data_IF_298633356803
#
_entry.id   IF_298633356803
#
_cell.length_a   1.000
_cell.length_b   1.000
_cell.length_c   1.000
_cell.angle_alpha   90.00
_cell.angle_beta   90.00
_cell.angle_gamma   90.00
#
_symmetry.space_group_name_H-M   'P 1'
#
loop_
_entity.id
_entity.type
_entity.pdbx_description
1 polymer ?
#
# COMPACT_ATOMS: atom_id res chain seq x y z
N UNK A 1 -19.52 45.53 -26.41
CA UNK A 1 -19.88 44.74 -26.61
C UNK A 1 -18.25 43.92 -26.87
N UNK A 2 -17.46 43.48 -26.36
CA UNK A 2 -16.66 42.44 -26.73
C UNK A 2 -16.37 41.45 -25.17
N UNK A 3 -16.35 40.52 -25.25
CA UNK A 3 -16.68 39.58 -24.49
C UNK A 3 -15.40 38.21 -24.61
N UNK A 4 -14.51 38.64 -24.03
CA UNK A 4 -13.15 38.04 -23.93
C UNK A 4 -13.16 36.71 -22.76
N UNK A 5 -13.82 35.94 -22.82
CA UNK A 5 -13.78 34.68 -21.96
C UNK A 5 -12.01 33.60 -22.31
N UNK A 6 -11.42 33.89 -20.73
CA UNK A 6 -10.34 33.19 -21.51
C UNK A 6 -11.06 31.77 -20.67
N UNK A 7 -10.76 30.85 -21.40
CA UNK A 7 -10.80 29.28 -21.27
C UNK A 7 -9.02 29.43 -20.27
N UNK A 8 -9.19 28.31 -19.23
CA UNK A 8 -8.09 28.20 -18.21
C UNK A 8 -7.97 26.65 -19.01
N UNK A 9 -6.33 27.16 -19.28
CA UNK A 9 -5.21 25.96 -19.47
C UNK A 9 -5.67 24.30 -19.87
N UNK A 10 -5.25 23.94 -20.73
CA UNK A 10 -5.10 22.24 -20.77
C UNK A 10 -3.68 22.15 -20.14
N UNK A 11 -3.57 21.87 -18.87
CA UNK A 11 -2.74 21.09 -18.23
C UNK A 11 -2.34 19.87 -18.87
N UNK A 12 -1.01 19.74 -19.64
CA UNK A 12 -0.48 18.47 -20.32
C UNK A 12 -0.38 17.11 -19.53
N UNK A 13 -1.66 16.35 -19.82
CA UNK A 13 -0.64 15.35 -19.29
C UNK A 13 0.04 14.52 -20.90
N UNK A 14 0.89 14.76 -21.36
CA UNK A 14 1.23 13.37 -22.21
C UNK A 14 0.74 12.17 -21.94
N UNK A 15 -0.34 11.80 -22.38
CA UNK A 15 -1.10 10.45 -22.36
C UNK A 15 0.13 9.51 -22.66
N UNK A 16 1.29 8.66 -21.82
CA UNK A 16 1.51 7.46 -22.54
C UNK A 16 0.60 6.66 -23.35
N UNK A 17 1.09 6.40 -24.67
CA UNK A 17 0.51 5.73 -25.19
C UNK A 17 1.19 4.50 -25.17
N UNK A 18 0.58 3.92 -24.26
CA UNK A 18 1.12 1.93 -23.83
C UNK A 18 -0.54 1.77 -23.77
N UNK A 19 -0.67 0.60 -25.19
CA UNK A 19 -2.19 0.25 -24.18
C UNK A 19 -2.97 -0.49 -23.59
N UNK A 20 -1.70 -0.82 -22.11
CA UNK A 20 -2.07 -1.40 -21.40
C UNK A 20 -1.97 -0.40 -20.28
N UNK A 21 -2.69 -0.48 -19.39
CA UNK A 21 -2.32 0.26 -18.15
C UNK A 21 -2.19 -0.67 -16.67
N UNK A 22 -1.01 0.22 -15.72
CA UNK A 22 -0.55 -0.38 -14.74
C UNK A 22 -0.79 0.11 -13.32
N UNK A 23 -1.09 -0.86 -12.63
CA UNK A 23 -1.22 -0.57 -11.48
C UNK A 23 -0.30 -1.13 -10.45
N UNK A 24 0.49 -0.80 -9.71
CA UNK A 24 1.33 -1.17 -8.43
C UNK A 24 0.36 -0.86 -6.76
N UNK A 25 0.25 -1.78 -6.47
CA UNK A 25 -0.32 -2.31 -4.88
C UNK A 25 0.26 -2.54 -3.88
N UNK A 26 0.61 -1.63 -2.79
CA UNK A 26 1.55 -2.09 -1.36
C UNK A 26 0.64 -2.18 -0.53
N UNK A 27 0.80 -3.46 0.12
CA UNK A 27 0.44 -3.68 1.56
C UNK A 27 0.61 -2.98 3.12
N UNK A 28 -0.01 -2.81 3.57
CA UNK A 28 0.13 -2.31 5.07
C UNK A 28 0.96 -3.06 5.42
N UNK A 29 2.33 -2.68 6.72
CA UNK A 29 2.88 -3.77 7.81
C UNK A 29 3.82 -2.91 8.48
N UNK A 30 3.57 -1.76 9.06
CA UNK A 30 4.75 -0.97 9.59
C UNK A 30 5.93 -0.98 8.99
N UNK A 31 7.07 -1.50 9.94
CA UNK A 31 8.21 -1.62 9.48
C UNK A 31 8.43 -2.73 8.35
N UNK A 32 7.91 -3.90 7.95
CA UNK A 32 7.72 -4.78 6.95
C UNK A 32 7.91 -3.99 6.07
N UNK A 33 7.04 -3.09 5.94
CA UNK A 33 7.67 -2.02 4.34
C UNK A 33 9.31 -2.21 3.76
N UNK A 34 9.47 -2.52 4.32
CA UNK A 34 11.12 -2.66 4.30
C UNK A 34 11.38 -4.20 3.22
N UNK A 35 10.83 -4.93 3.56
CA UNK A 35 9.94 -5.90 2.55
C UNK A 35 9.92 -5.65 1.04
N UNK A 36 8.70 -4.66 1.41
CA UNK A 36 8.27 -4.32 0.39
C UNK A 36 8.98 -3.54 -0.68
N UNK A 37 10.02 -2.54 -0.35
CA UNK A 37 10.54 -1.99 -0.69
C UNK A 37 12.18 -2.31 -1.83
N UNK A 38 12.50 -3.64 -0.81
CA UNK A 38 13.48 -4.32 -1.67
C UNK A 38 12.75 -5.37 -3.24
N UNK A 39 11.78 -5.47 -2.72
CA UNK A 39 10.92 -6.25 -4.19
C UNK A 39 11.18 -4.54 -5.36
N UNK A 40 10.36 -3.82 -4.74
CA UNK A 40 10.28 -2.24 -5.72
C UNK A 40 11.66 -2.13 -6.26
N UNK A 41 12.71 -2.42 -5.43
CA UNK A 41 14.00 -1.86 -5.71
C UNK A 41 13.96 -3.10 -6.99
N UNK A 42 13.99 -4.48 -6.50
CA UNK A 42 14.35 -5.18 -7.74
C UNK A 42 13.51 -5.04 -9.37
N UNK A 43 12.48 -4.90 -8.88
CA UNK A 43 11.30 -4.31 -10.14
C UNK A 43 11.98 -3.21 -10.63
N UNK A 44 12.28 -2.17 -9.85
CA UNK A 44 13.10 -0.70 -10.26
C UNK A 44 14.19 -0.64 -11.48
N UNK A 45 15.03 -1.58 -11.27
CA UNK A 45 16.21 -2.20 -11.65
C UNK A 45 16.35 -2.88 -12.63
N UNK A 46 15.10 -3.97 -12.43
CA UNK A 46 14.69 -4.91 -14.07
C UNK A 46 14.15 -3.88 -15.21
N UNK A 47 13.14 -3.00 -15.17
CA UNK A 47 12.60 -2.10 -15.62
C UNK A 47 13.46 -0.91 -16.20
N UNK A 48 14.52 -0.47 -15.48
CA UNK A 48 15.50 0.12 -16.24
C UNK A 48 16.59 -0.67 -16.80
N UNK A 49 16.74 -1.77 -16.53
CA UNK A 49 17.65 -2.68 -17.65
C UNK A 49 16.56 -2.84 -18.77
N UNK A 50 15.47 -3.05 -18.99
CA UNK A 50 14.17 -3.20 -19.87
C UNK A 50 14.34 -2.59 -21.24
N UNK A 51 13.82 -1.30 -20.20
CA UNK A 51 13.72 -0.02 -20.68
C UNK A 51 15.09 0.82 -21.47
N UNK A 52 16.35 -0.07 -20.70
CA UNK A 52 17.32 1.17 -21.20
C UNK A 52 17.98 2.34 -20.63
N UNK A 53 16.92 2.55 -19.35
CA UNK A 53 16.81 3.55 -18.74
C UNK A 53 16.82 3.82 -17.67
N UNK A 54 18.31 4.29 -17.23
CA UNK A 54 19.31 3.99 -15.84
C UNK A 54 18.61 4.88 -14.76
N UNK A 55 18.01 6.20 -15.29
CA UNK A 55 17.41 6.60 -14.49
C UNK A 55 15.79 6.81 -13.88
N UNK A 56 15.29 5.72 -14.66
CA UNK A 56 13.89 5.67 -14.64
C UNK A 56 13.37 4.92 -13.23
N UNK A 57 12.05 5.72 -12.65
CA UNK A 57 11.58 5.35 -11.21
C UNK A 57 10.24 4.85 -11.37
N UNK A 58 9.90 3.95 -10.75
CA UNK A 58 8.57 3.12 -10.87
C UNK A 58 7.64 3.87 -11.24
N UNK A 59 7.45 5.47 -10.55
CA UNK A 59 6.21 6.20 -11.39
C UNK A 59 6.37 6.69 -13.04
N UNK A 60 7.38 5.85 -13.79
CA UNK A 60 8.19 6.27 -14.99
C UNK A 60 7.27 5.37 -15.76
N UNK A 61 6.51 4.00 -14.48
CA UNK A 61 6.19 2.56 -15.34
C UNK A 61 4.85 2.57 -15.16
N UNK A 62 4.54 2.90 -13.64
CA UNK A 62 2.85 2.34 -13.18
C UNK A 62 2.31 4.04 -12.99
N UNK A 63 1.11 3.96 -14.12
CA UNK A 63 0.16 4.93 -13.98
C UNK A 63 -1.00 4.83 -13.14
N UNK A 64 -1.25 4.34 -12.04
CA UNK A 64 -1.30 4.36 -10.37
C UNK A 64 -0.51 3.48 -9.72
N UNK A 65 -0.36 3.96 -8.57
CA UNK A 65 0.04 3.37 -7.23
C UNK A 65 -1.24 3.35 -6.10
N UNK A 66 -1.36 2.15 -5.62
CA UNK A 66 -2.43 2.26 -4.40
C UNK A 66 -1.44 1.86 -3.05
N UNK A 67 -1.37 2.45 -2.07
CA UNK A 67 -1.15 1.63 -0.66
C UNK A 67 -2.25 1.96 0.45
N UNK A 68 -2.03 1.02 1.77
CA UNK A 68 -2.40 1.05 3.11
C UNK A 68 -1.41 0.99 4.12
N UNK A 69 -1.41 1.88 4.99
CA UNK A 69 -0.31 1.88 5.56
C UNK A 69 0.87 2.41 5.38
N UNK A 70 1.54 1.60 5.62
CA UNK A 70 3.46 1.68 5.20
C UNK A 70 3.06 1.66 4.00
N UNK A 71 2.58 1.24 3.16
CA UNK A 71 2.41 0.79 1.76
C UNK A 71 1.95 2.41 1.43
N UNK A 72 0.79 3.14 1.73
CA UNK A 72 0.38 4.15 1.60
C UNK A 72 1.58 5.10 1.65
N UNK A 73 2.47 5.58 3.01
CA UNK A 73 4.14 5.73 2.73
C UNK A 73 4.78 5.82 1.22
N UNK A 74 5.25 4.35 0.76
CA UNK A 74 5.67 4.11 0.17
C UNK A 74 5.41 4.37 -1.55
N UNK A 75 3.67 4.01 -1.49
CA UNK A 75 3.57 4.77 -2.71
C UNK A 75 3.16 6.41 -2.72
N UNK A 76 3.39 6.77 -2.13
CA UNK A 76 3.04 8.39 -2.13
C UNK A 76 4.33 8.74 -2.62
N UNK A 77 5.71 8.21 -1.94
CA UNK A 77 6.72 8.41 -2.04
C UNK A 77 6.54 7.77 -3.44
N UNK A 78 6.69 7.03 -4.30
CA UNK A 78 7.07 6.73 -5.47
C UNK A 78 6.27 7.45 -6.72
N UNK A 79 4.73 7.92 -6.16
CA UNK A 79 4.36 8.87 -7.01
C UNK A 79 4.84 10.16 -6.83
N UNK A 80 5.36 10.51 -6.04
CA UNK A 80 6.49 11.83 -6.17
C UNK A 80 7.82 11.59 -6.42
N UNK A 81 8.18 10.41 -7.59
CA UNK A 81 9.24 9.64 -8.45
C UNK A 81 10.58 9.60 -7.77
N UNK A 82 10.25 9.49 -5.97
CA UNK A 82 11.45 8.85 -5.71
C UNK A 82 11.84 7.52 -5.89
N UNK A 83 13.24 7.42 -5.88
CA UNK A 83 13.91 6.12 -6.06
C UNK A 83 13.98 5.10 -5.05
N UNK A 84 13.76 3.66 -5.44
CA UNK A 84 13.76 2.52 -4.01
C UNK A 84 14.49 3.07 -3.12
N UNK A 85 15.97 3.06 -3.92
CA UNK A 85 16.97 3.65 -3.10
C UNK A 85 16.58 4.62 -2.09
N UNK A 86 16.02 5.85 -2.15
CA UNK A 86 15.57 7.21 -1.76
C UNK A 86 14.71 6.53 -0.77
N UNK A 87 13.59 6.03 -0.62
CA UNK A 87 12.82 5.09 0.04
C UNK A 87 13.23 4.44 1.03
N UNK A 88 14.02 3.23 0.56
CA UNK A 88 15.02 2.68 1.70
C UNK A 88 15.86 3.45 2.45
N UNK A 89 16.50 4.35 1.67
CA UNK A 89 17.11 5.25 3.22
C UNK A 89 16.61 6.01 3.86
N UNK A 90 14.74 6.70 3.74
CA UNK A 90 14.08 6.82 4.43
C UNK A 90 13.61 6.30 5.62
N UNK A 91 13.41 4.63 5.11
CA UNK A 91 12.97 4.01 6.23
C UNK A 91 13.87 3.25 6.97
N UNK A 92 15.29 3.45 6.87
CA UNK A 92 16.84 3.20 7.73
C UNK A 92 17.10 4.28 8.37
N UNK A 93 16.71 5.41 7.83
CA UNK A 93 17.14 6.58 8.79
C UNK A 93 15.99 7.23 9.85
N UNK A 94 15.26 6.72 9.18
CA UNK A 94 13.70 6.94 9.86
C UNK A 94 12.87 6.30 10.68
N UNK A 95 13.26 4.69 10.27
CA UNK A 95 12.63 3.86 10.82
C UNK A 95 12.15 3.70 11.85
N UNK A 96 13.12 4.22 13.09
CA UNK A 96 13.35 3.77 14.39
C UNK A 96 12.76 5.45 15.21
N UNK A 97 12.52 6.48 14.11
CA UNK A 97 11.63 7.43 14.80
C UNK A 97 10.36 7.43 14.32
N UNK A 98 9.99 6.27 13.30
CA UNK A 98 8.82 6.62 12.87
C UNK A 98 8.19 5.28 13.53
N UNK A 99 8.54 4.42 14.04
CA UNK A 99 7.96 3.07 14.42
C UNK A 99 8.74 2.71 16.20
N UNK A 100 9.00 3.68 16.88
CA UNK A 100 9.70 3.28 18.12
C UNK A 100 8.37 3.00 18.57
N UNK A 101 7.81 2.25 19.89
CA UNK A 101 6.85 1.53 20.28
C UNK A 101 7.01 2.80 21.73
N UNK A 102 5.50 3.22 21.63
CA UNK A 102 4.88 3.94 23.07
C UNK A 102 4.05 2.69 23.65
N UNK A 103 5.00 2.65 24.93
CA UNK A 103 4.43 2.43 25.72
C UNK A 103 2.90 3.16 26.84
N UNK A 104 2.02 2.32 26.48
CA UNK A 104 0.96 2.75 26.52
C UNK A 104 0.34 3.45 28.08
N UNK A 105 1.24 3.38 28.72
CA UNK A 105 1.02 4.03 30.09
C UNK A 105 1.41 5.74 30.05
N UNK A 106 2.15 6.25 28.85
CA UNK A 106 2.40 7.65 29.25
C UNK A 106 1.36 8.80 27.79
N UNK A 107 -0.16 8.94 28.65
CA UNK A 107 -1.32 9.54 27.73
C UNK A 107 -0.56 11.12 27.76
N UNK A 108 0.88 11.95 28.08
CA UNK A 108 1.14 12.74 28.06
C UNK A 108 2.33 12.94 27.12
N UNK A 109 3.10 11.61 26.59
CA UNK A 109 4.37 11.69 25.54
C UNK A 109 3.39 11.71 24.71
N UNK A 110 2.49 11.14 23.57
CA UNK A 110 1.82 11.21 22.41
C UNK A 110 2.04 12.64 21.76
N UNK A 111 1.88 13.89 22.26
CA UNK A 111 2.35 14.85 21.94
C UNK A 111 3.73 14.97 20.85
N UNK A 112 4.70 14.19 21.69
CA UNK A 112 6.18 14.25 20.92
C UNK A 112 6.59 13.43 20.00
N UNK A 113 5.63 12.41 19.77
CA UNK A 113 5.88 11.41 18.52
C UNK A 113 4.99 11.51 17.22
N UNK A 114 3.77 11.92 17.49
CA UNK A 114 2.52 12.90 16.37
C UNK A 114 3.50 13.68 15.82
N UNK A 115 4.67 14.45 16.25
CA UNK A 115 5.19 15.63 15.84
C UNK A 115 6.41 15.23 14.70
N UNK A 116 6.84 13.70 15.48
CA UNK A 116 8.10 13.03 14.63
C UNK A 116 7.88 12.63 13.50
N UNK A 117 6.58 12.13 13.16
CA UNK A 117 6.06 11.09 12.10
C UNK A 117 6.04 12.40 10.92
N UNK A 118 5.05 12.96 11.02
CA UNK A 118 4.88 14.13 10.73
C UNK A 118 5.38 15.12 9.84
N UNK A 119 6.56 15.40 10.93
CA UNK A 119 7.79 15.79 10.73
C UNK A 119 8.75 15.10 9.39
N UNK A 120 8.81 14.50 9.53
CA UNK A 120 9.60 13.46 8.19
C UNK A 120 8.48 13.67 6.90
N UNK A 121 6.90 12.94 7.07
CA UNK A 121 6.30 12.92 5.94
C UNK A 121 6.61 14.34 5.42
N UNK A 122 6.15 15.44 6.34
CA UNK A 122 6.15 16.80 5.66
C UNK A 122 7.70 16.79 5.25
N UNK A 123 8.66 16.41 5.49
CA UNK A 123 10.14 17.21 4.81
C UNK A 123 10.11 16.55 3.97
N UNK A 124 9.89 14.98 3.78
CA UNK A 124 9.40 14.16 2.37
C UNK A 124 8.55 14.74 1.38
N UNK A 125 7.25 14.45 1.60
CA UNK A 125 6.29 15.15 1.14
C UNK A 125 6.32 16.49 0.77
N UNK A 126 6.67 17.24 1.52
CA UNK A 126 6.28 18.66 1.73
C UNK A 126 5.32 19.07 2.33
N UNK A 127 5.07 20.10 2.88
CA UNK A 127 4.04 20.92 3.77
C UNK A 127 3.25 21.48 3.54
N UNK A 128 2.86 21.88 1.83
CA UNK A 128 2.04 22.87 0.88
C UNK A 128 1.44 21.58 0.00
N UNK A 129 2.16 20.24 -0.02
CA UNK A 129 1.50 19.21 -1.05
C UNK A 129 0.44 19.00 -0.85
N UNK A 130 -0.95 18.83 -1.65
CA UNK A 130 -2.16 18.13 -1.43
C UNK A 130 -2.46 16.97 -2.64
N UNK A 131 -3.29 16.22 -1.82
CA UNK A 131 -3.23 14.91 -2.68
C UNK A 131 -3.87 15.23 -3.96
N UNK A 132 -4.57 16.57 -4.63
CA UNK A 132 -4.35 17.08 -6.19
C UNK A 132 -3.31 17.60 -6.54
N UNK A 133 -1.49 17.77 -6.03
CA UNK A 133 -0.50 17.98 -5.87
C UNK A 133 -0.38 17.50 -8.10
N UNK A 134 -0.18 18.49 -8.58
CA UNK A 134 0.76 18.24 -9.93
C UNK A 134 2.20 17.65 -9.91
N UNK A 135 2.82 17.70 -8.35
CA UNK A 135 4.04 16.77 -7.47
C UNK A 135 3.88 14.60 -8.12
N UNK A 136 2.35 14.80 -8.02
CA UNK A 136 2.44 13.84 -8.22
C UNK A 136 2.21 13.09 -9.75
N UNK A 137 3.05 12.24 -10.27
CA UNK A 137 3.42 11.71 -11.65
C UNK A 137 2.79 10.86 -11.88
N UNK A 138 1.84 10.09 -11.26
CA UNK A 138 1.10 9.20 -11.58
C UNK A 138 -0.55 9.06 -10.54
N UNK A 139 -1.15 8.12 -11.01
CA UNK A 139 -2.43 8.27 -9.93
C UNK A 139 -1.64 7.81 -8.56
N UNK A 140 -2.95 8.28 -7.37
CA UNK A 140 -1.99 7.70 -6.10
C UNK A 140 -3.56 7.06 -5.37
N UNK A 141 -3.51 6.23 -4.96
CA UNK A 141 -4.61 5.72 -3.31
C UNK A 141 -4.25 5.31 -2.94
N UNK A 142 -5.32 5.79 -2.01
CA UNK A 142 -4.99 5.41 -0.54
C UNK A 142 -5.90 4.84 0.34
N UNK A 143 -5.49 3.72 1.81
CA UNK A 143 -6.84 4.09 2.15
C UNK A 143 -7.01 4.68 3.71
N UNK A 144 -7.96 5.19 4.17
CA UNK A 144 -7.93 5.97 5.36
C UNK A 144 -9.53 4.98 6.45
N UNK A 145 -9.23 5.20 7.60
CA UNK A 145 -10.74 5.11 8.18
C UNK A 145 -11.42 5.96 9.28
N UNK A 146 -12.20 6.64 8.52
CA UNK A 146 -13.15 7.94 9.47
C UNK A 146 -13.62 7.13 10.19
N UNK A 147 -13.52 7.58 11.91
CA UNK A 147 -13.99 7.04 13.30
C UNK A 147 -15.14 7.63 13.44
N UNK A 148 -15.28 8.76 12.63
CA UNK A 148 -16.52 9.63 13.67
C UNK A 148 -17.92 8.83 12.34
N UNK A 149 -17.87 8.71 11.34
CA UNK A 149 -18.87 8.00 10.55
C UNK A 149 -18.64 6.54 10.32
N UNK A 150 -17.65 5.42 10.84
CA UNK A 150 -17.14 4.14 10.78
C UNK A 150 -17.70 3.89 9.21
N UNK A 151 -16.72 4.79 8.54
CA UNK A 151 -16.63 4.67 7.20
C UNK A 151 -15.19 4.07 6.87
N UNK A 152 -14.95 3.54 5.52
CA UNK A 152 -13.72 3.84 4.84
C UNK A 152 -13.45 4.26 3.60
N UNK A 153 -12.76 5.18 3.73
CA UNK A 153 -12.40 6.17 2.55
C UNK A 153 -11.24 5.48 1.93
N UNK A 154 -11.51 5.67 0.49
CA UNK A 154 -10.34 5.06 -0.43
C UNK A 154 -10.09 6.41 -1.51
N UNK A 155 -9.40 7.08 -1.21
CA UNK A 155 -9.07 8.52 -1.05
C UNK A 155 -8.16 8.10 -3.00
N UNK A 156 -8.19 9.19 -3.53
CA UNK A 156 -7.50 8.97 -4.48
C UNK A 156 -7.60 10.15 -5.54
N UNK A 157 -6.10 10.73 -5.96
CA UNK A 157 -6.13 12.53 -6.99
C UNK A 157 -6.73 11.80 -8.18
N UNK A 158 -7.71 11.34 -8.35
CA UNK A 158 -8.64 11.13 -9.40
C UNK A 158 -9.42 12.66 -9.66
N UNK A 159 -8.97 13.15 -10.40
CA UNK A 159 -9.97 14.47 -10.78
C UNK A 159 -11.51 14.33 -11.10
N UNK A 160 -11.18 13.10 -12.00
CA UNK A 160 -12.58 12.35 -12.35
C UNK A 160 -13.63 11.64 -11.43
N UNK A 161 -13.50 11.69 -9.79
CA UNK A 161 -13.70 10.92 -9.14
C UNK A 161 -14.83 12.04 -8.36
N UNK A 162 -16.24 11.19 -8.46
CA UNK A 162 -17.47 12.02 -7.93
C UNK A 162 -17.00 13.02 -6.21
N UNK A 163 -16.02 12.31 -5.85
CA UNK A 163 -15.32 12.99 -4.60
C UNK A 163 -14.92 14.05 -4.74
N UNK A 164 -14.13 13.77 -5.96
CA UNK A 164 -12.95 15.08 -6.28
C UNK A 164 -13.52 16.12 -6.75
N UNK A 165 -15.44 16.07 -7.50
CA UNK A 165 -15.75 17.24 -7.98
C UNK A 165 -15.49 18.90 -7.44
N UNK A 166 -15.19 19.99 -8.39
CA UNK A 166 -14.82 21.35 -7.90
C UNK A 166 -16.27 22.12 -6.72
N UNK A 167 -17.88 21.74 -7.29
CA UNK A 167 -18.64 21.67 -6.61
C UNK A 167 -18.51 21.53 -4.74
N UNK A 168 -17.84 20.50 -4.72
CA UNK A 168 -17.76 19.97 -3.30
C UNK A 168 -16.97 20.84 -2.48
N UNK A 169 -17.32 21.52 -1.54
CA UNK A 169 -16.83 21.93 0.14
C UNK A 169 -15.91 21.23 0.53
N UNK A 170 -16.00 19.76 0.39
CA UNK A 170 -14.67 19.11 0.93
C UNK A 170 -14.33 17.82 -0.37
N UNK A 171 -13.97 18.63 -1.14
CA UNK A 171 -13.39 17.66 -2.17
C UNK A 171 -11.89 17.93 -1.60
N UNK A 172 -11.42 16.15 -1.54
CA UNK A 172 -10.27 15.47 -1.04
C UNK A 172 -9.14 15.32 -1.69
N UNK A 173 -9.23 16.19 -2.85
CA UNK A 173 -7.97 17.01 -3.83
C UNK A 173 -7.20 17.82 -2.49
N UNK A 174 -7.61 18.45 -2.19
CA UNK A 174 -7.79 19.89 -1.25
C UNK A 174 -7.09 19.27 0.20
N UNK A 175 -6.83 18.04 0.54
CA UNK A 175 -6.22 17.75 1.56
C UNK A 175 -4.76 17.76 1.81
N UNK A 176 -4.24 18.16 2.83
CA UNK A 176 -3.06 18.45 2.83
C UNK A 176 -2.46 16.82 2.72
N UNK A 177 -1.23 16.03 1.82
CA UNK A 177 -0.59 15.07 1.32
C UNK A 177 -0.57 13.92 2.63
N UNK A 178 0.91 15.04 2.99
CA UNK A 178 1.41 14.30 4.50
C UNK A 178 0.38 13.89 5.56
N UNK A 179 -0.65 14.32 6.01
CA UNK A 179 -1.57 14.69 6.55
C UNK A 179 -2.12 13.07 6.12
N UNK A 180 -2.62 12.78 5.09
CA UNK A 180 -3.62 11.68 4.73
C UNK A 180 -2.86 10.21 5.00
N UNK A 181 -1.38 10.48 4.44
CA UNK A 181 -0.50 9.18 4.83
C UNK A 181 -0.23 8.79 6.31
N UNK A 182 -0.20 10.33 6.92
CA UNK A 182 0.13 9.90 8.42
C UNK A 182 -1.35 8.83 8.80
N UNK A 183 -2.80 9.50 8.30
CA UNK A 183 -3.88 9.13 8.76
C UNK A 183 -3.81 7.67 8.49
N UNK A 184 -3.31 7.62 7.02
CA UNK A 184 -3.34 5.85 6.75
C UNK A 184 -2.79 5.17 7.34
N UNK A 185 -1.76 5.37 8.21
CA UNK A 185 -0.23 5.27 8.86
C UNK A 185 -0.39 4.69 10.72
N UNK A 186 -1.80 5.55 11.25
CA UNK A 186 -2.57 6.03 12.14
C UNK A 186 -2.93 4.77 12.79
N UNK A 187 -1.86 3.73 13.29
CA UNK A 187 -2.15 2.40 13.72
C UNK A 187 -2.36 2.75 15.24
N UNK A 188 -3.96 1.75 15.34
CA UNK A 188 -4.22 1.86 16.55
C UNK A 188 -3.76 1.16 17.58
N UNK A 189 -2.80 1.37 19.17
CA UNK A 189 -1.82 1.22 20.08
C UNK A 189 -0.70 1.62 19.81
N UNK A 190 -0.74 1.97 18.46
CA UNK A 190 0.59 2.07 17.78
C UNK A 190 0.63 4.08 17.74
N UNK A 191 0.03 4.23 16.73
CA UNK A 191 -0.33 6.25 16.74
C UNK A 191 -1.26 6.50 17.19
N UNK A 192 -1.29 7.64 17.82
CA UNK A 192 -2.37 8.93 17.68
C UNK A 192 -3.77 8.54 16.74
N UNK A 193 -4.56 8.46 16.67
CA UNK A 193 -5.69 8.99 15.63
C UNK A 193 -5.41 10.70 14.64
N UNK A 194 -5.22 10.68 13.51
CA UNK A 194 -5.15 12.07 12.74
C UNK A 194 -6.37 12.87 12.36
N UNK A 195 -5.98 13.86 12.82
CA UNK A 195 -7.62 14.77 12.89
C UNK A 195 -7.39 15.90 11.74
N UNK A 196 -8.13 15.41 10.67
CA UNK A 196 -8.19 15.97 9.33
C UNK A 196 -9.24 16.92 9.35
N UNK A 197 -8.78 18.64 8.85
CA UNK A 197 -10.74 19.02 8.46
C UNK A 197 -10.81 19.01 7.19
N UNK A 198 -11.89 18.58 7.24
CA UNK A 198 -12.16 18.41 5.68
C UNK A 198 -13.74 19.10 6.11
N UNK A 199 -14.03 20.29 5.41
CA UNK A 199 -15.69 21.29 4.44
C UNK A 199 -15.51 21.94 5.82
N UNK A 200 -14.48 22.35 6.62
CA UNK A 200 -14.95 23.06 7.62
C UNK A 200 -15.41 22.34 9.15
N UNK A 201 -14.79 20.81 8.66
CA UNK A 201 -15.50 19.75 10.15
C UNK A 201 -14.35 19.24 10.22
N UNK A 202 -13.71 18.83 11.64
CA UNK A 202 -12.96 17.86 12.27
C UNK A 202 -12.90 16.61 12.14
N UNK A 203 -12.48 15.58 11.30
CA UNK A 203 -12.63 14.43 11.03
C UNK A 203 -11.50 13.57 11.51
N UNK A 204 -11.78 12.54 12.12
CA UNK A 204 -10.84 11.68 12.93
C UNK A 204 -10.44 10.69 12.28
N UNK A 205 -9.18 10.11 11.87
CA UNK A 205 -8.96 9.08 10.95
C UNK A 205 -8.06 7.83 11.61
N UNK A 206 -8.14 6.94 11.31
CA UNK A 206 -7.44 5.81 11.58
C UNK A 206 -6.58 5.21 10.97
N UNK A 207 -5.60 4.13 11.15
CA UNK A 207 -5.16 3.35 9.53
C UNK A 207 -6.28 2.75 9.09
N UNK A 208 -5.80 2.69 7.47
CA UNK A 208 -6.59 1.88 6.54
C UNK A 208 -6.73 0.28 6.73
N UNK A 209 -5.58 0.01 7.44
CA UNK A 209 -5.68 -1.59 7.64
C UNK A 209 -6.75 -2.20 9.00
N UNK A 210 -7.27 -0.96 9.35
CA UNK A 210 -8.50 -1.09 10.03
C UNK A 210 -9.96 -1.43 9.64
N UNK A 211 -9.61 -2.18 8.02
CA UNK A 211 -10.60 -2.25 7.34
C UNK A 211 -10.24 -3.67 6.72
N UNK A 212 -11.03 -3.55 5.30
CA UNK A 212 -10.90 -4.98 4.41
C UNK A 212 -9.48 -4.89 3.40
N UNK A 213 -8.90 -3.68 3.52
CA UNK A 213 -7.94 -3.43 2.46
C UNK A 213 -6.75 -3.17 3.24
N UNK A 214 -5.89 -3.77 3.59
CA UNK A 214 -4.48 -3.95 3.99
C UNK A 214 -3.34 -4.31 2.93
N UNK A 215 -4.31 -4.95 1.69
CA UNK A 215 -3.79 -4.93 1.00
C UNK A 215 -4.90 -4.33 -0.14
N UNK A 216 -4.03 -2.97 -0.70
CA UNK A 216 -5.69 -2.36 -1.51
C UNK A 216 -5.93 -2.85 -3.04
N UNK A 217 -5.12 -3.98 -3.40
CA UNK A 217 -4.70 -4.53 -4.65
C UNK A 217 -6.27 -4.35 -5.34
N UNK A 218 -6.67 -5.33 -4.90
CA UNK A 218 -8.41 -5.69 -5.76
C UNK A 218 -9.22 -4.22 -5.96
N UNK A 219 -9.14 -3.74 -4.44
CA UNK A 219 -9.76 -2.14 -4.55
C UNK A 219 -9.12 -0.95 -5.69
N UNK A 220 -8.00 -1.26 -5.84
CA UNK A 220 -7.75 -0.16 -6.79
C UNK A 220 -8.14 -0.88 -8.22
N UNK A 221 -8.08 -1.69 -8.53
CA UNK A 221 -8.71 -2.50 -9.93
C UNK A 221 -9.95 -1.91 -9.80
N UNK A 222 -11.14 -2.03 -9.07
CA UNK A 222 -11.99 -1.46 -8.77
C UNK A 222 -12.70 0.17 -9.35
N UNK A 223 -11.49 0.74 -8.28
CA UNK A 223 -11.25 2.29 -8.55
C UNK A 223 -10.83 3.07 -10.48
N UNK A 224 -10.15 1.81 -10.91
CA UNK A 224 -9.51 2.06 -12.14
C UNK A 224 -10.34 1.82 -13.40
N UNK A 225 -11.63 0.96 -12.58
CA UNK A 225 -12.54 0.46 -13.98
C UNK A 225 -14.27 0.57 -13.62
N UNK A 226 -14.54 0.88 -12.92
CA UNK A 226 -15.61 0.92 -12.16
C UNK A 226 -16.18 2.37 -13.07
N UNK A 227 -17.44 2.31 -13.34
CA UNK A 227 -17.65 3.49 -13.93
C UNK A 227 -17.87 4.59 -12.25
N UNK A 228 -18.22 4.18 -11.28
CA UNK A 228 -18.64 5.28 -10.34
C UNK A 228 -17.35 6.37 -10.17
N UNK A 229 -16.47 5.55 -10.28
CA UNK A 229 -15.29 6.13 -9.67
C UNK A 229 -14.76 6.84 -11.19
N UNK A 230 -15.18 6.87 -11.75
CA UNK A 230 -14.58 7.67 -13.03
C UNK A 230 -13.26 7.40 -14.10
N UNK A 231 -12.44 6.92 -13.76
CA UNK A 231 -11.38 6.01 -14.56
C UNK A 231 -11.63 5.31 -15.97
N UNK A 232 -12.36 4.82 -15.16
CA UNK A 232 -13.21 3.84 -16.60
C UNK A 232 -11.94 3.07 -17.37
N UNK A 233 -11.08 2.50 -17.08
CA UNK A 233 -9.96 1.80 -17.66
C UNK A 233 -10.31 1.00 -18.32
N UNK A 234 -9.80 0.43 -19.49
CA UNK A 234 -10.08 -0.67 -20.53
C UNK A 234 -9.52 -2.23 -19.67
N UNK A 235 -10.57 -3.17 -19.42
CA UNK A 235 -10.11 -4.33 -18.83
C UNK A 235 -9.69 -5.11 -20.13
N UNK A 236 -8.96 -6.60 -19.69
CA UNK A 236 -8.61 -7.40 -19.95
C UNK A 236 -7.00 -7.56 -20.34
N UNK A 237 -6.55 -8.56 -20.02
CA UNK A 237 -5.02 -9.18 -20.31
C UNK A 237 -4.97 -8.79 -21.13
N UNK A 238 -3.34 -7.73 -21.09
CA UNK A 238 -2.61 -7.08 -22.11
C UNK A 238 -3.03 -5.39 -22.01
N UNK A 239 -4.34 -5.45 -21.43
CA UNK A 239 -4.83 -3.85 -21.28
C UNK A 239 -4.76 -3.30 -19.74
N UNK A 240 -4.76 -4.18 -18.99
CA UNK A 240 -5.17 -3.92 -17.72
C UNK A 240 -3.73 -4.94 -16.60
N UNK A 241 -2.61 -4.40 -16.18
CA UNK A 241 -2.01 -5.20 -15.68
C UNK A 241 -1.95 -4.73 -14.05
N UNK A 242 -1.79 -5.40 -12.92
CA UNK A 242 -1.85 -5.32 -11.27
C UNK A 242 -0.25 -6.28 -11.17
N UNK A 243 0.50 -5.38 -10.33
CA UNK A 243 1.29 -6.02 -9.48
C UNK A 243 1.13 -5.29 -7.77
N UNK A 244 1.12 -6.33 -7.32
CA UNK A 244 1.09 -6.54 -5.64
C UNK A 244 1.88 -7.17 -5.11
N UNK A 245 2.63 -5.99 -3.91
CA UNK A 245 4.25 -6.58 -3.08
C UNK A 245 3.68 -6.07 -2.14
N UNK A 246 3.75 -7.38 -1.18
CA UNK A 246 3.63 -7.23 0.14
C UNK A 246 4.54 -7.06 1.38
N UNK A 247 4.38 -7.11 2.56
CA UNK A 247 5.06 -6.79 4.05
C UNK A 247 5.22 -8.03 4.29
N UNK A 248 5.45 -9.47 4.35
CA UNK A 248 5.15 -10.56 4.85
C UNK A 248 3.87 -10.83 5.33
N UNK A 249 3.62 -12.30 5.27
CA UNK A 249 2.48 -12.93 6.48
C UNK A 249 2.89 -13.22 7.53
N UNK A 250 2.08 -13.14 8.55
CA UNK A 250 2.70 -13.41 9.93
C UNK A 250 1.01 -14.41 10.63
N UNK A 251 1.03 -15.57 10.20
CA UNK A 251 0.09 -16.13 10.70
C UNK A 251 -0.09 -16.49 12.16
N UNK A 252 -0.50 -16.03 13.29
CA UNK A 252 -0.72 -16.36 14.39
C UNK A 252 -0.78 -18.00 14.94
N UNK A 253 -0.27 -18.96 14.82
CA UNK A 253 -0.76 -20.22 14.98
C UNK A 253 -0.61 -20.44 16.47
N UNK A 254 -1.48 -20.74 17.53
CA UNK A 254 -1.32 -21.52 18.62
C UNK A 254 -1.72 -22.85 18.42
N UNK A 255 -0.84 -23.91 18.72
CA UNK A 255 -1.36 -25.62 18.07
C UNK A 255 -2.17 -26.06 20.08
N UNK A 256 -1.65 -25.29 20.64
CA UNK A 256 -2.17 -25.71 22.34
C UNK A 256 -3.06 -24.66 22.63
N UNK A 257 -3.94 -23.98 22.18
CA UNK A 257 -4.94 -23.20 22.17
C UNK A 257 -5.98 -23.52 23.16
N UNK A 258 -7.01 -24.10 24.62
CA UNK A 258 -8.08 -24.32 25.09
C UNK A 258 -8.41 -23.48 24.92
N UNK A 259 -10.05 -23.89 25.42
CA UNK A 259 -11.21 -23.24 25.19
C UNK A 259 -11.56 -21.52 26.00
N UNK A 260 -10.57 -22.24 27.18
CA UNK A 260 -10.33 -21.44 28.53
C UNK A 260 -9.18 -20.27 28.11
N UNK A 261 -8.65 -20.41 27.18
CA UNK A 261 -7.40 -19.53 26.81
C UNK A 261 -7.91 -18.34 25.74
N UNK A 262 -9.23 -18.39 25.39
CA UNK A 262 -9.71 -17.54 24.80
C UNK A 262 -10.88 -16.78 25.27
N UNK A 263 -10.13 -15.49 25.86
CA UNK A 263 -10.75 -14.45 26.76
C UNK A 263 -10.66 -12.94 25.89
N UNK A 264 -11.30 -11.79 26.39
CA UNK A 264 -11.51 -10.82 25.79
C UNK A 264 -9.80 -9.76 26.05
N UNK A 265 -8.99 -10.69 26.78
CA UNK A 265 -7.61 -10.07 26.82
C UNK A 265 -7.03 -10.75 25.60
N UNK A 266 -7.41 -11.66 25.25
CA UNK A 266 -6.46 -12.68 24.57
C UNK A 266 -7.05 -12.07 22.91
N UNK A 267 -8.35 -12.32 22.75
CA UNK A 267 -9.25 -11.90 21.54
C UNK A 267 -8.59 -10.37 21.29
N UNK A 268 -8.18 -8.95 22.43
CA UNK A 268 -7.43 -7.90 22.01
C UNK A 268 -6.12 -8.21 22.10
N UNK A 269 -5.36 -9.04 21.71
CA UNK A 269 -4.32 -9.47 21.01
C UNK A 269 -4.08 -9.90 20.15
N UNK A 270 -4.81 -10.83 19.37
CA UNK A 270 -5.19 -11.38 18.34
C UNK A 270 -5.32 -11.21 17.48
N UNK A 271 -7.25 -10.63 17.52
CA UNK A 271 -8.15 -10.91 16.50
C UNK A 271 -7.88 -9.55 15.31
N UNK A 272 -7.49 -8.32 15.92
CA UNK A 272 -6.62 -7.67 14.89
C UNK A 272 -5.81 -8.07 13.82
N UNK A 273 -4.69 -8.74 14.60
CA UNK A 273 -3.79 -9.11 13.20
C UNK A 273 -4.55 -10.58 12.45
N UNK A 274 -5.24 -11.25 12.88
CA UNK A 274 -5.94 -12.21 12.11
C UNK A 274 -6.65 -11.45 11.14
N UNK A 275 -7.69 -10.57 11.52
CA UNK A 275 -8.08 -10.13 10.90
C UNK A 275 -7.66 -9.28 9.24
N UNK A 276 -6.51 -8.35 10.13
CA UNK A 276 -5.62 -7.88 8.86
C UNK A 276 -5.09 -9.15 7.95
N UNK A 277 -5.12 -10.30 8.71
CA UNK A 277 -4.29 -11.35 7.51
C UNK A 277 -5.71 -11.98 6.59
N UNK A 278 -6.26 -12.15 7.09
CA UNK A 278 -7.51 -12.74 6.48
C UNK A 278 -7.88 -11.54 5.47
N UNK A 279 -7.90 -9.82 5.32
CA UNK A 279 -8.31 -9.18 4.71
C UNK A 279 -7.44 -9.43 3.57
N UNK A 280 -5.67 -9.07 3.64
CA UNK A 280 -4.86 -9.38 2.92
C UNK A 280 -5.09 -10.58 1.90
N UNK A 281 -5.72 -11.82 2.53
CA UNK A 281 -5.63 -13.40 1.69
C UNK A 281 -6.81 -12.82 0.99
N UNK A 282 -8.28 -12.48 1.30
CA UNK A 282 -9.16 -12.26 0.32
C UNK A 282 -8.97 -11.27 -0.78
N UNK A 283 -8.25 -10.37 -0.61
CA UNK A 283 -8.08 -9.75 -1.87
C UNK A 283 -7.16 -9.94 -2.33
N UNK A 284 -6.01 -10.78 -2.24
CA UNK A 284 -5.09 -11.56 -3.67
C UNK A 284 -5.84 -12.73 -3.77
N UNK A 285 -7.06 -13.43 -2.90
CA UNK A 285 -7.89 -14.10 -3.67
C UNK A 285 -8.61 -14.00 -4.97
N UNK A 286 -9.15 -12.72 -4.56
CA UNK A 286 -10.12 -11.81 -5.75
C UNK A 286 -9.23 -11.42 -6.32
N UNK A 287 -8.44 -11.35 -6.54
CA UNK A 287 -6.82 -10.62 -7.63
C UNK A 287 -6.85 -12.05 -8.78
N UNK A 288 -6.87 -13.18 -7.87
CA UNK A 288 -6.77 -14.46 -8.60
C UNK A 288 -7.69 -15.29 -9.33
N UNK A 289 -8.78 -14.78 -8.64
CA UNK A 289 -9.84 -14.84 -9.39
C UNK A 289 -10.30 -14.50 -10.08
N UNK A 290 -10.19 -13.03 -10.41
CA UNK A 290 -10.55 -12.11 -11.78
C UNK A 290 -9.57 -11.68 -12.47
N UNK A 291 -7.93 -11.87 -11.93
CA UNK A 291 -6.45 -11.45 -12.43
C UNK A 291 -6.13 -12.96 -13.53
N UNK A 292 -5.18 -12.45 -14.18
CA UNK A 292 -4.42 -13.80 -14.73
C UNK A 292 -3.27 -13.75 -14.29
N UNK A 293 -3.24 -14.72 -12.82
CA UNK A 293 -1.98 -14.83 -11.85
C UNK A 293 -0.84 -15.29 -13.16
N UNK A 294 -0.08 -14.65 -13.00
CA UNK A 294 0.95 -14.94 -13.70
C UNK A 294 2.12 -15.91 -12.26
N UNK A 295 2.07 -14.88 -11.09
CA UNK A 295 3.32 -15.46 -10.36
C UNK A 295 2.50 -14.87 -8.64
N UNK A 296 2.37 -15.70 -7.73
CA UNK A 296 2.09 -15.82 -6.71
C UNK A 296 2.40 -16.88 -5.57
N UNK A 297 3.19 -16.98 -4.50
CA UNK A 297 2.76 -17.50 -3.62
C UNK A 297 1.47 -18.51 -3.38
N UNK A 298 1.39 -19.73 -2.66
CA UNK A 298 0.22 -20.59 -2.21
C UNK A 298 -0.32 -19.78 -1.28
N UNK A 299 -1.53 -19.08 -1.39
CA UNK A 299 -2.65 -18.67 0.00
C UNK A 299 -2.44 -19.65 1.37
N UNK A 300 -3.10 -20.64 0.85
CA UNK A 300 -3.40 -21.68 1.66
C UNK A 300 -2.84 -23.16 1.16
N UNK A 301 -3.60 -24.09 2.29
CA UNK A 301 -3.65 -26.03 1.56
C UNK A 301 -4.59 -26.19 0.76
N UNK A 302 -5.56 -25.39 0.62
CA UNK A 302 -7.03 -25.50 -0.10
C UNK A 302 -7.07 -24.88 -1.40
N UNK A 303 -6.96 -23.63 -1.55
CA UNK A 303 -6.69 -22.96 -2.59
C UNK A 303 -5.70 -23.23 -3.45
N UNK A 304 -4.57 -23.56 -2.84
CA UNK A 304 -3.18 -23.35 -3.47
C UNK A 304 -2.46 -21.99 -4.30
N UNK A 305 -2.01 -21.81 -5.06
CA UNK A 305 -1.71 -20.79 -5.83
C UNK A 305 -2.65 -20.09 -7.11
N UNK A 306 -3.62 -21.01 -6.90
CA UNK A 306 -5.07 -20.30 -7.90
C UNK A 306 -4.15 -19.96 -9.53
N UNK A 307 -3.15 -20.54 -9.80
CA UNK A 307 -2.63 -20.36 -11.27
C UNK A 307 -2.99 -20.60 -12.40
N UNK A 308 -3.84 -20.32 -13.49
CA UNK A 308 -4.90 -20.84 -14.72
C UNK A 308 -6.39 -21.24 -13.95
N UNK A 309 -6.58 -20.78 -13.22
CA UNK A 309 -7.72 -20.95 -12.21
C UNK A 309 -8.44 -19.89 -13.61
N UNK A 310 -9.97 -20.86 -13.96
CA UNK A 310 -10.63 -19.33 -14.99
C UNK A 310 -11.40 -18.53 -13.92
N UNK A 311 -12.15 -17.42 -14.41
CA UNK A 311 -12.72 -16.76 -13.79
C UNK A 311 -14.22 -17.27 -13.04
N UNK A 312 -15.11 -16.87 -12.74
CA UNK A 312 -16.59 -17.11 -12.53
C UNK A 312 -17.24 -15.85 -13.79
N UNK A 313 -17.44 -17.00 -14.66
CA UNK A 313 -17.90 -16.25 -16.04
C UNK A 313 -17.10 -16.43 -17.06
N UNK A 314 -15.77 -16.76 -17.24
CA UNK A 314 -14.93 -17.16 -18.15
C UNK A 314 -14.01 -15.76 -18.60
N UNK A 315 -14.39 -14.74 -18.27
CA UNK A 315 -13.55 -13.60 -18.37
C UNK A 315 -12.55 -13.04 -17.37
N UNK A 316 -11.15 -13.40 -17.85
CA UNK A 316 -10.48 -12.42 -16.71
C UNK A 316 -10.14 -10.85 -17.18
N UNK A 317 -9.87 -10.11 -16.00
CA UNK A 317 -10.06 -8.65 -16.07
C UNK A 317 -8.76 -7.81 -16.46
N UNK A 318 -7.79 -8.75 -16.02
CA UNK A 318 -6.22 -7.94 -15.64
C UNK A 318 -5.03 -8.80 -15.78
N UNK A 319 -3.82 -8.46 -16.02
CA UNK A 319 -2.71 -9.37 -15.74
C UNK A 319 -2.52 -9.13 -14.09
N UNK A 320 -2.16 -10.30 -13.45
CA UNK A 320 -1.82 -10.13 -12.02
C UNK A 320 -0.54 -10.75 -11.46
N UNK A 321 0.35 -9.92 -10.89
CA UNK A 321 1.63 -10.74 -10.27
C UNK A 321 1.14 -10.49 -8.67
N UNK A 322 1.82 -11.05 -7.58
CA UNK A 322 1.95 -10.82 -6.22
C UNK A 322 3.07 -11.45 -5.78
N UNK A 323 3.94 -10.81 -5.15
CA UNK A 323 4.88 -11.24 -3.95
C UNK A 323 4.66 -10.66 -2.95
N UNK A 324 5.32 -11.75 -2.44
CA UNK A 324 4.66 -12.15 -1.02
C UNK A 324 5.63 -12.70 -0.04
N UNK A 325 5.91 -12.92 1.42
CA UNK A 325 6.62 -13.59 2.13
C UNK A 325 5.89 -14.25 3.04
N UNK A 326 6.07 -15.52 3.25
CA UNK A 326 5.86 -16.38 4.76
C UNK A 326 6.90 -15.97 5.79
N UNK A 327 6.71 -15.12 6.19
CA UNK A 327 7.25 -15.32 7.63
C UNK A 327 7.38 -15.93 9.41
N UNK A 328 6.78 -17.29 8.94
CA UNK A 328 7.27 -18.16 9.82
C UNK A 328 8.51 -19.01 9.77
N UNK A 329 8.83 -19.81 10.61
CA UNK A 329 10.18 -20.56 10.41
C UNK A 329 10.05 -21.32 8.93
N UNK A 330 9.29 -21.95 9.05
CA UNK A 330 9.38 -23.01 7.69
C UNK A 330 9.23 -21.60 6.42
N UNK A 331 8.80 -20.55 6.02
CA UNK A 331 8.86 -19.61 5.18
C UNK A 331 10.49 -19.05 4.62
N UNK A 332 10.47 -18.73 6.58
CA UNK A 332 11.92 -18.15 6.20
C UNK A 332 13.56 -19.54 6.02
N UNK A 333 13.24 -20.51 6.31
CA UNK A 333 13.93 -21.59 5.97
C UNK A 333 13.72 -21.77 4.25
N UNK A 334 12.47 -21.61 3.58
CA UNK A 334 12.68 -21.73 2.40
C UNK A 334 12.80 -20.82 1.65
N UNK A 335 13.33 -19.85 2.07
CA UNK A 335 14.42 -18.23 1.61
C UNK A 335 16.10 -18.69 1.86
N UNK A 336 15.94 -19.64 2.90
CA UNK A 336 17.92 -20.04 2.82
C UNK A 336 18.07 -18.82 4.37
N UNK A 337 16.78 -18.60 5.04
CA UNK A 337 17.13 -17.45 6.29
C UNK A 337 17.20 -18.46 7.46
N UNK A 338 16.78 -19.17 7.41
CA UNK A 338 16.76 -20.08 9.00
C UNK A 338 17.29 -19.75 10.50
N UNK A 339 18.93 -18.82 10.06
CA UNK A 339 19.45 -17.82 11.32
C UNK A 339 18.30 -16.84 11.98
N UNK A 340 17.57 -16.37 10.64
CA UNK A 340 16.47 -15.22 11.32
C UNK A 340 15.04 -15.77 11.97
N UNK A 341 14.90 -15.61 13.39
CA UNK A 341 14.01 -16.12 14.06
C UNK A 341 12.56 -15.32 13.93
N UNK A 342 11.22 -16.23 13.55
CA UNK A 342 10.50 -16.04 12.87
C UNK A 342 9.65 -14.47 13.77
N UNK A 343 10.01 -14.48 15.12
CA UNK A 343 9.40 -13.55 15.64
C UNK A 343 9.61 -12.44 16.18
N UNK A 344 10.59 -12.33 15.64
CA UNK A 344 11.76 -11.11 15.80
C UNK A 344 11.72 -9.98 14.17
N UNK A 345 10.83 -11.04 13.28
CA UNK A 345 10.06 -10.31 12.08
C UNK A 345 9.11 -9.83 11.92
N UNK A 346 7.94 -10.67 12.81
CA UNK A 346 6.35 -10.67 12.22
C UNK A 346 5.73 -10.01 12.88
N UNK A 347 6.55 -9.18 13.91
CA UNK A 347 5.74 -7.63 14.80
C UNK A 347 5.69 -6.59 13.71
N UNK A 348 4.76 -5.87 13.29
CA UNK A 348 4.65 -4.60 12.74
C UNK A 348 5.66 -3.56 13.08
N UNK A 349 6.25 -3.28 14.05
CA UNK A 349 7.24 -2.19 14.61
C UNK A 349 8.24 -3.48 14.80
N UNK A 350 8.84 -4.03 14.57
CA UNK A 350 10.37 -4.54 14.43
C UNK A 350 11.79 -3.95 14.36
N UNK A 351 11.73 -2.56 14.51
CA UNK A 351 12.48 -1.86 14.03
C UNK A 351 14.07 -2.12 14.34
N UNK A 352 13.91 -3.07 15.83
CA UNK A 352 15.52 -3.69 16.13
C UNK A 352 15.86 -4.90 14.86
N UNK A 353 15.19 -5.19 13.78
CA UNK A 353 15.17 -6.35 12.89
C UNK A 353 15.45 -5.52 11.73
N UNK A 354 15.56 -4.49 11.12
CA UNK A 354 15.62 -3.66 10.48
C UNK A 354 16.42 -4.46 9.49
N UNK A 355 17.63 -4.89 9.50
CA UNK A 355 19.09 -5.49 8.60
C UNK A 355 17.99 -7.03 7.84
N UNK A 356 17.68 -7.89 9.00
CA UNK A 356 16.66 -8.93 8.90
C UNK A 356 15.30 -8.60 7.72
N UNK A 357 14.64 -8.12 8.08
CA UNK A 357 13.78 -7.55 7.11
C UNK A 357 14.30 -6.97 5.95
N UNK A 358 15.24 -6.25 5.46
CA UNK A 358 16.11 -5.97 4.27
C UNK A 358 16.53 -7.45 3.51
N UNK A 359 17.37 -8.30 4.38
CA UNK A 359 17.59 -9.74 3.76
C UNK A 359 16.55 -10.47 3.80
N UNK A 360 15.69 -10.28 4.15
CA UNK A 360 14.06 -11.25 3.37
C UNK A 360 13.92 -10.97 2.24
N UNK A 361 14.03 -9.25 2.03
CA UNK A 361 13.22 -8.86 0.98
C UNK A 361 14.36 -8.79 0.03
N UNK A 362 15.58 -8.88 -0.26
CA UNK A 362 16.25 -9.14 -1.04
C UNK A 362 16.25 -10.33 -1.44
N UNK A 363 16.40 -11.43 -0.35
CA UNK A 363 16.03 -13.09 -1.25
C UNK A 363 14.58 -13.51 -1.44
N UNK A 364 13.59 -12.85 -1.63
CA UNK A 364 12.50 -12.86 -2.00
C UNK A 364 12.54 -12.37 -3.22
N UNK A 365 13.16 -11.23 -3.49
CA UNK A 365 13.24 -10.44 -4.64
C UNK A 365 14.07 -11.22 -6.01
N UNK A 366 15.22 -11.71 -5.35
CA UNK A 366 15.98 -12.47 -5.77
C UNK A 366 15.55 -13.98 -5.93
N UNK A 367 14.49 -14.65 -5.32
CA UNK A 367 13.77 -16.07 -5.80
C UNK A 367 12.84 -15.78 -7.05
N UNK A 368 11.90 -14.36 -6.72
CA UNK A 368 10.70 -14.05 -7.36
C UNK A 368 10.33 -13.06 -8.54
N UNK A 369 11.46 -12.35 -8.15
CA UNK A 369 11.01 -11.40 -9.04
C UNK A 369 11.90 -11.66 -10.63
N UNK A 370 10.85 -11.47 -11.95
CA UNK A 370 11.36 -12.30 -13.11
C UNK A 370 10.94 -10.95 -13.91
N UNK A 371 11.75 -11.11 -15.00
CA UNK A 371 11.38 -10.51 -16.36
C UNK A 371 9.82 -11.29 -16.96
N UNK A 372 9.62 -12.55 -16.79
CA UNK A 372 8.35 -12.58 -17.54
C UNK A 372 7.33 -12.66 -16.76
N UNK A 373 7.13 -11.90 -15.55
CA UNK A 373 6.34 -11.97 -14.90
C UNK A 373 5.21 -10.60 -15.30
N UNK A 374 6.17 -9.67 -16.30
CA UNK A 374 5.76 -8.22 -16.98
C UNK A 374 5.24 -8.44 -17.55
N UNK A 375 4.19 -7.65 -18.73
CA UNK A 375 4.17 -8.34 -20.08
C UNK A 375 4.28 -6.44 -20.77
#
# INVERSE_FOLDING_TARGET
>A
MNDTTLHPAEAGSAAKASDCHRILSIDGGGIRGLIAVEVLSAIEALLRERYGKPDLVLADHFDMVAGTSTGAIIATAVSLGLSCDQIRSFYLDSGSRMFAHSHFYERFKYKYKDEMLSEELRSVFGVDTHLGSAKLRCMLMMIVRNSNADETWTLTNNPQSPYNAEVRGDRQLDLPLWQLVRASAAAPSFFPPEVVTVGGRELVFIDGSVSSYCNPAFQAVIHATAAPYGMNWKTGPGSLELVSVGTGLAPHSRKDLRSNDINLVYDATVLPASLILSSVIEQDFLCRLFGVCHHGQPMDKNLGDMVGVPAPGGTKLFDYVRYNVDLTERGLAGLGLSDIAAADVQMIDSVAHMESLTRIGKALAARDVRATHFQ
#
